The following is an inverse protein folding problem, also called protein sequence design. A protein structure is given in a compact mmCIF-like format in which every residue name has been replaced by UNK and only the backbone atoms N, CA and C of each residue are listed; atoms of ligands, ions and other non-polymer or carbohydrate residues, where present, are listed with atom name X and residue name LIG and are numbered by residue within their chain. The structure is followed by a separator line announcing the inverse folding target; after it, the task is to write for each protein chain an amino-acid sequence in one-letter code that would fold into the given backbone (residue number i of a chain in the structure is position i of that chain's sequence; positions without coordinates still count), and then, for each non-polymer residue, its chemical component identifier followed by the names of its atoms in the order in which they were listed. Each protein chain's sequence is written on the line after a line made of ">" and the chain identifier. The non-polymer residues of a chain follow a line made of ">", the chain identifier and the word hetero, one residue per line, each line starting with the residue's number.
data_IF_882472954569
#
_entry.id   IF_882472954569
#
_cell.length_a   1.000
_cell.length_b   1.000
_cell.length_c   1.000
_cell.angle_alpha   90.00
_cell.angle_beta   90.00
_cell.angle_gamma   90.00
#
_symmetry.space_group_name_H-M   'P 1'
#
loop_
_entity.id
_entity.type
_entity.pdbx_description
1 polymer ?
#
# COMPACT_ATOMS: atom_id res chain seq x y z
N UNK A 1 11.33 -5.65 -14.01
CA UNK A 1 10.73 -5.04 -13.36
C UNK A 1 11.52 -3.48 -12.65
N UNK A 2 11.10 -2.43 -12.42
CA UNK A 2 11.54 -0.63 -12.33
C UNK A 2 11.58 -0.75 -10.40
N UNK A 3 13.01 -0.37 -10.20
CA UNK A 3 13.77 -0.29 -9.08
C UNK A 3 13.07 0.87 -8.25
N UNK A 4 13.08 1.14 -7.27
CA UNK A 4 12.62 2.58 -6.37
C UNK A 4 14.10 2.50 -5.72
N UNK A 5 14.36 4.02 -5.79
CA UNK A 5 15.41 4.58 -4.62
C UNK A 5 14.16 5.38 -3.74
N UNK A 6 14.91 4.35 -2.19
CA UNK A 6 13.56 4.83 -1.39
C UNK A 6 15.48 5.86 -0.46
N UNK A 7 14.79 6.55 0.64
CA UNK A 7 15.98 6.97 1.84
C UNK A 7 15.13 6.22 2.58
N UNK A 8 15.68 5.65 3.43
CA UNK A 8 15.48 5.21 4.98
C UNK A 8 15.61 6.50 6.09
N UNK A 9 15.30 5.86 7.24
CA UNK A 9 15.49 6.81 8.48
C UNK A 9 16.28 7.33 8.63
N UNK A 10 17.49 6.25 8.72
CA UNK A 10 19.03 7.01 8.92
C UNK A 10 19.55 7.45 8.08
N UNK A 11 19.26 8.08 6.78
CA UNK A 11 19.61 8.33 5.47
C UNK A 11 20.21 7.70 4.76
N UNK A 12 20.29 6.24 4.73
CA UNK A 12 20.70 5.44 3.85
C UNK A 12 19.87 5.02 2.63
N UNK A 13 20.06 5.00 1.83
CA UNK A 13 19.78 4.51 0.40
C UNK A 13 19.62 2.93 0.14
N UNK A 14 18.15 2.81 0.01
CA UNK A 14 17.34 1.56 -0.58
C UNK A 14 17.26 1.01 -1.92
N UNK A 15 17.56 0.81 -2.82
CA UNK A 15 17.17 0.29 -3.93
C UNK A 15 16.29 -0.95 -3.92
N UNK A 16 14.79 -1.08 -4.20
CA UNK A 16 14.14 -2.31 -3.86
C UNK A 16 12.55 -1.78 -5.10
N UNK A 17 12.19 -3.08 -5.31
CA UNK A 17 11.33 -3.03 -6.11
C UNK A 17 10.41 -4.03 -5.40
N UNK A 18 10.76 -4.78 -4.07
CA UNK A 18 9.08 -5.43 -2.93
C UNK A 18 8.50 -4.23 -2.18
N UNK A 19 6.80 -4.00 -2.70
CA UNK A 19 6.12 -3.35 -2.61
C UNK A 19 6.16 -3.57 -0.87
N UNK A 20 6.32 -4.17 -0.10
CA UNK A 20 6.00 -4.38 1.34
C UNK A 20 7.37 -3.35 1.83
N UNK A 21 8.30 -3.43 1.27
CA UNK A 21 9.61 -2.76 1.55
C UNK A 21 9.35 -1.08 1.52
N UNK A 22 8.74 -1.25 0.35
CA UNK A 22 8.73 0.26 0.24
C UNK A 22 7.88 0.81 0.94
N UNK A 23 6.41 -0.16 1.28
CA UNK A 23 5.45 0.70 1.91
C UNK A 23 5.81 1.17 3.54
N UNK A 24 6.90 0.23 3.89
CA UNK A 24 7.38 0.12 5.37
C UNK A 24 8.26 1.84 4.98
N UNK A 25 9.45 2.15 4.37
CA UNK A 25 9.62 2.91 4.22
C UNK A 25 9.44 4.66 3.97
N UNK A 26 8.18 4.87 3.20
CA UNK A 26 7.29 5.96 2.68
C UNK A 26 6.81 6.26 4.14
N UNK A 27 7.14 8.02 4.40
CA UNK A 27 6.75 8.26 5.74
C UNK A 27 5.46 9.06 5.12
N UNK A 28 4.32 8.46 5.52
CA UNK A 28 2.39 8.63 5.54
C UNK A 28 1.80 9.58 6.39
N UNK A 29 1.55 10.98 6.19
CA UNK A 29 0.53 11.32 7.38
C UNK A 29 -0.56 11.06 7.40
N UNK A 30 -1.49 10.37 5.84
CA UNK A 30 -2.97 10.28 5.63
C UNK A 30 -3.37 8.91 6.49
N UNK A 31 -4.37 9.10 7.14
CA UNK A 31 -4.55 8.28 7.97
C UNK A 31 -5.17 6.80 6.94
N UNK A 32 -5.74 6.99 5.56
CA UNK A 32 -6.05 5.93 5.03
C UNK A 32 -4.85 5.19 4.36
N UNK A 33 -3.81 5.92 4.11
CA UNK A 33 -2.40 5.52 3.76
C UNK A 33 -1.71 4.62 4.32
N UNK A 34 -2.06 5.11 6.45
CA UNK A 34 -1.19 4.28 7.01
C UNK A 34 -2.56 2.82 7.13
N UNK A 35 -3.35 2.81 6.95
CA UNK A 35 -4.45 1.44 6.48
C UNK A 35 -3.79 0.77 5.63
N UNK A 36 -3.54 0.87 4.79
CA UNK A 36 -3.14 0.47 3.58
C UNK A 36 -1.90 -0.11 3.35
N UNK A 37 -0.86 0.69 4.32
CA UNK A 37 0.70 -0.08 4.68
C UNK A 37 0.14 -1.16 5.57
N UNK A 38 -0.50 -1.20 6.73
CA UNK A 38 -0.84 -1.83 7.69
C UNK A 38 -1.43 -3.69 6.99
N UNK A 39 -2.48 -3.18 6.29
CA UNK A 39 -2.60 -4.03 5.04
C UNK A 39 -1.85 -4.87 4.53
N UNK A 40 -0.52 -4.52 4.09
CA UNK A 40 0.48 -4.87 3.33
C UNK A 40 1.04 -5.74 3.82
N UNK A 41 1.15 -5.39 5.75
CA UNK A 41 2.09 -6.14 6.26
C UNK A 41 1.66 -7.45 6.83
N UNK A 42 0.43 -6.60 7.35
CA UNK A 42 -0.65 -8.24 7.36
C UNK A 42 -0.51 -9.30 6.40
N UNK A 43 -0.73 -8.67 5.49
CA UNK A 43 -0.53 -10.07 3.92
C UNK A 43 0.59 -10.50 4.05
N UNK A 44 1.87 -9.73 4.14
CA UNK A 44 3.19 -10.20 4.52
C UNK A 44 3.70 -11.32 5.87
N UNK A 45 2.49 -10.86 6.54
CA UNK A 45 3.02 -11.99 8.20
C UNK A 45 2.28 -12.77 8.04
N UNK A 46 1.00 -13.01 7.07
CA UNK A 46 -0.09 -14.07 7.41
C UNK A 46 0.39 -15.27 6.55
N UNK A 47 0.96 -14.86 5.50
CA UNK A 47 1.10 -15.45 3.95
C UNK A 47 2.53 -15.30 3.13
N UNK A 48 3.17 -14.16 3.55
CA UNK A 48 4.32 -13.87 3.17
C UNK A 48 4.90 -13.92 1.51
N UNK A 49 3.53 -13.53 0.96
CA UNK A 49 3.42 -13.12 -0.39
C UNK A 49 1.88 -12.45 -1.12
N UNK A 50 2.21 -11.58 -2.32
CA UNK A 50 1.05 -11.25 -2.25
C UNK A 50 0.77 -9.67 -2.09
N UNK A 51 1.63 -9.02 -1.38
CA UNK A 51 1.50 -7.40 -0.88
C UNK A 51 1.75 -6.78 -1.57
N UNK A 52 2.31 -6.88 -2.78
CA UNK A 52 2.25 -5.81 -3.88
C UNK A 52 0.29 -5.96 -4.57
N UNK A 53 -0.26 -7.22 -4.82
CA UNK A 53 -1.40 -7.43 -5.07
C UNK A 53 -2.85 -6.85 -4.49
N UNK A 54 -2.58 -7.18 -3.20
CA UNK A 54 -3.13 -6.80 -2.33
C UNK A 54 -3.35 -5.46 -2.17
N UNK A 55 -2.77 -4.54 -2.29
CA UNK A 55 -2.93 -2.93 -2.27
C UNK A 55 -3.16 -2.52 -3.64
N UNK A 56 -3.13 -3.34 -4.53
CA UNK A 56 -4.13 -3.09 -5.82
C UNK A 56 -5.03 -2.96 -5.87
N UNK A 57 -5.34 -4.33 -5.45
CA UNK A 57 -6.65 -4.70 -5.84
C UNK A 57 -7.70 -3.74 -4.43
N UNK A 58 -7.02 -3.61 -3.20
CA UNK A 58 -7.94 -2.95 -2.05
C UNK A 58 -8.10 -1.20 -3.01
N UNK A 59 -6.93 -0.53 -3.57
CA UNK A 59 -7.10 0.59 -4.27
C UNK A 59 -8.27 0.44 -5.57
N UNK A 60 -8.53 -0.36 -6.13
CA UNK A 60 -9.43 -0.37 -6.97
C UNK A 60 -10.31 -0.92 -6.39
N UNK A 61 -10.76 -1.24 -5.65
CA UNK A 61 -11.76 -1.30 -5.04
C UNK A 61 -12.54 -0.60 -4.65
N UNK A 62 -11.81 0.57 -3.70
CA UNK A 62 -12.35 1.92 -3.41
C UNK A 62 -12.57 2.51 -4.37
N UNK A 63 -12.07 2.53 -5.54
CA UNK A 63 -12.04 3.59 -6.50
C UNK A 63 -13.24 3.10 -7.18
N UNK A 64 -13.57 1.80 -7.45
CA UNK A 64 -14.52 1.19 -7.94
C UNK A 64 -15.90 1.76 -7.06
N UNK A 65 -16.12 1.48 -5.37
CA UNK A 65 -16.86 1.91 -5.18
C UNK A 65 -17.54 3.58 -4.76
N UNK A 66 -16.88 4.63 -5.55
CA UNK A 66 -16.79 5.87 -5.41
C UNK A 66 -18.10 5.95 -6.34
N UNK A 67 -18.71 5.62 -7.54
CA UNK A 67 -19.52 5.48 -8.06
C UNK A 67 -20.83 5.43 -7.38
N UNK A 68 -20.72 3.88 -6.61
CA UNK A 68 -21.92 3.91 -5.98
C UNK A 68 -21.94 4.42 -5.13
N UNK A 69 -21.40 5.23 -4.10
CA UNK A 69 -21.72 6.41 -3.36
C UNK A 69 -22.30 7.87 -3.24
N UNK A 70 -21.34 7.95 -4.81
CA UNK A 70 -22.17 9.12 -6.26
C UNK A 70 -23.73 8.84 -6.48
N UNK A 71 -24.23 7.16 -6.85
CA UNK A 71 -25.38 7.10 -6.77
C UNK A 71 -26.67 7.28 -5.67
N UNK A 72 -26.06 7.75 -4.15
CA UNK A 72 -26.97 7.55 -3.38
C UNK A 72 -27.01 6.18 -2.65
N UNK A 73 -26.10 5.36 -3.10
CA UNK A 73 -25.99 3.92 -2.83
C UNK A 73 -25.16 3.65 -1.04
N UNK A 74 -25.72 3.16 0.05
CA UNK A 74 -25.04 3.33 1.23
C UNK A 74 -23.48 2.53 1.60
N UNK A 75 -22.87 2.99 1.60
CA UNK A 75 -21.41 2.73 1.94
C UNK A 75 -21.27 0.69 3.08
#
# INVERSE_FOLDING_TARGET
>A
AMLKMLLDAQGGIVLTNDGNAILREIDVSHPAAKSMIELSRTQDEEVGDGTTSVIILAGEMLHLSEQFIEKHIHP
#
